data_IF_641964001360
#
_entry.id   IF_641964001360
#
_cell.length_a   1.000
_cell.length_b   1.000
_cell.length_c   1.000
_cell.angle_alpha   90.00
_cell.angle_beta   90.00
_cell.angle_gamma   90.00
#
_symmetry.space_group_name_H-M   'P 1'
#
loop_
_entity.id
_entity.type
_entity.pdbx_description
1 polymer ?
#
# COMPACT_ATOMS: atom_id res chain seq x y z
N UNK A 1 9.58 5.35 -20.69
CA UNK A 1 10.57 5.96 -21.60
C UNK A 1 10.18 5.37 -22.69
N UNK A 2 10.06 3.69 -22.89
CA UNK A 2 9.62 3.22 -24.63
C UNK A 2 8.24 3.67 -24.87
N UNK A 3 7.43 3.49 -23.99
CA UNK A 3 6.02 3.56 -24.56
C UNK A 3 5.55 5.10 -25.35
N UNK A 4 6.18 5.95 -24.20
CA UNK A 4 6.47 7.73 -25.09
C UNK A 4 6.92 7.44 -26.01
N UNK A 5 7.68 7.34 -25.96
CA UNK A 5 8.85 7.49 -27.67
C UNK A 5 7.81 6.89 -28.62
N UNK A 6 7.61 5.09 -28.76
CA UNK A 6 6.88 4.94 -29.51
C UNK A 6 5.18 5.65 -29.85
N UNK A 7 4.77 5.94 -28.95
CA UNK A 7 3.66 6.71 -29.22
C UNK A 7 3.74 7.77 -29.98
N UNK A 8 4.54 8.58 -29.75
CA UNK A 8 5.03 9.77 -30.49
C UNK A 8 5.42 9.45 -31.50
N UNK A 9 6.52 8.39 -32.12
CA UNK A 9 6.80 8.05 -33.11
C UNK A 9 5.89 7.66 -34.33
N UNK A 10 5.07 6.91 -33.58
CA UNK A 10 3.55 6.44 -34.35
C UNK A 10 2.67 7.43 -34.44
N UNK A 11 2.46 8.48 -34.12
CA UNK A 11 1.95 9.64 -33.93
C UNK A 11 -0.04 9.16 -32.85
N UNK A 12 0.57 8.11 -32.06
CA UNK A 12 -0.60 7.66 -31.15
C UNK A 12 -1.00 8.65 -30.36
N UNK A 13 -2.07 8.76 -29.89
CA UNK A 13 -2.40 9.65 -28.64
C UNK A 13 -1.78 8.56 -27.22
N UNK A 14 -1.70 9.04 -26.30
CA UNK A 14 -1.41 8.18 -25.30
C UNK A 14 -1.96 9.43 -23.67
N UNK A 15 -1.77 8.20 -22.32
CA UNK A 15 -2.05 9.06 -21.88
C UNK A 15 -1.10 7.86 -20.43
N UNK A 16 -0.29 8.61 -19.77
CA UNK A 16 0.41 7.50 -18.64
C UNK A 16 -0.40 7.45 -17.27
N UNK A 17 -0.48 6.64 -16.78
CA UNK A 17 -1.56 6.70 -15.40
C UNK A 17 -0.83 5.81 -14.43
N UNK A 18 -0.20 6.10 -13.29
CA UNK A 18 0.38 5.35 -12.59
C UNK A 18 -0.35 5.46 -11.21
N UNK A 19 -1.19 4.19 -10.75
CA UNK A 19 -1.63 4.24 -9.62
C UNK A 19 -0.34 3.09 -8.50
N UNK A 20 -0.61 3.75 -7.40
CA UNK A 20 -0.11 3.44 -5.84
C UNK A 20 -0.44 2.07 -5.85
N UNK A 21 -0.05 2.14 -4.54
CA UNK A 21 -0.88 0.31 -4.13
C UNK A 21 -1.79 0.59 -4.19
N UNK A 22 -2.97 -0.39 -4.84
CA UNK A 22 -4.44 -0.65 -5.33
C UNK A 22 -5.33 -1.31 -3.44
N UNK A 23 -5.76 -0.96 -3.05
CA UNK A 23 -6.61 -1.63 -1.94
C UNK A 23 -7.76 -1.77 -2.38
N UNK A 24 -9.12 -2.37 -1.86
CA UNK A 24 -10.37 -2.95 -1.73
C UNK A 24 -11.11 -1.67 -2.13
N UNK A 25 -12.79 -1.84 -2.68
CA UNK A 25 -13.29 -0.73 -2.70
C UNK A 25 -13.72 -0.25 -1.07
N UNK A 26 -13.38 1.23 -1.18
CA UNK A 26 -13.54 2.10 0.27
C UNK A 26 -14.52 3.06 0.35
N UNK A 27 -14.95 3.71 -0.97
CA UNK A 27 -15.46 4.94 -0.99
C UNK A 27 -17.18 4.79 -1.31
N UNK A 28 -17.21 4.30 -2.37
CA UNK A 28 -18.82 3.71 -2.60
C UNK A 28 -19.21 2.46 -2.61
N UNK A 29 -20.52 2.31 -1.52
CA UNK A 29 -20.46 1.22 -1.01
C UNK A 29 -21.65 0.01 -2.47
N UNK A 30 -21.68 -1.02 -2.97
CA UNK A 30 -21.19 -1.96 -1.28
C UNK A 30 -19.49 -1.88 -1.31
N UNK A 31 -19.08 -1.88 0.01
CA UNK A 31 -17.86 -2.54 0.04
C UNK A 31 -17.32 -3.99 -0.22
N UNK A 32 -15.91 -3.86 -1.01
CA UNK A 32 -15.69 -5.23 -1.50
C UNK A 32 -14.32 -5.43 -0.85
N UNK A 33 -14.05 -6.34 -0.39
CA UNK A 33 -12.86 -7.31 -0.02
C UNK A 33 -11.76 -6.98 -1.67
N UNK A 34 -10.83 -6.73 -1.71
CA UNK A 34 -9.71 -7.75 -2.45
C UNK A 34 -9.45 -8.96 -2.80
N UNK A 35 -9.99 -8.81 -4.04
CA UNK A 35 -10.43 -10.69 -4.43
C UNK A 35 -8.39 -11.42 -4.52
N UNK A 36 -7.94 -10.77 -4.56
CA UNK A 36 -6.50 -10.75 -4.43
C UNK A 36 -5.58 -10.37 -3.16
N UNK A 37 -4.73 -11.13 -2.41
CA UNK A 37 -4.05 -10.68 -1.53
C UNK A 37 -2.45 -11.13 -1.49
N UNK A 38 -2.09 -10.11 -2.13
CA UNK A 38 -0.74 -9.83 -1.69
C UNK A 38 -0.41 -8.50 -1.56
N UNK A 39 0.71 -8.11 -1.77
CA UNK A 39 1.41 -6.91 -1.02
C UNK A 39 1.51 -7.17 0.53
N UNK A 40 0.43 -6.11 0.62
CA UNK A 40 0.79 -5.31 2.44
C UNK A 40 -0.44 -6.74 3.19
N UNK A 41 -1.60 -6.88 2.25
CA UNK A 41 -2.15 -8.46 2.71
C UNK A 41 -1.84 -9.70 2.89
N UNK A 42 -0.38 -9.61 2.44
CA UNK A 42 0.11 -10.87 2.46
C UNK A 42 0.81 -11.32 4.40
N UNK A 43 0.33 -10.12 5.11
CA UNK A 43 0.67 -10.18 6.71
C UNK A 43 -0.59 -10.21 7.33
N UNK A 44 -1.70 -10.35 6.18
CA UNK A 44 -3.19 -10.85 7.21
C UNK A 44 -2.97 -12.69 6.99
N UNK A 45 -2.75 -13.03 5.99
CA UNK A 45 -2.68 -14.17 5.37
C UNK A 45 -1.50 -14.98 6.04
N UNK A 46 -0.03 -14.46 6.40
CA UNK A 46 0.69 -14.82 7.44
C UNK A 46 0.10 -14.97 8.69
N UNK A 47 -0.01 -14.16 9.40
CA UNK A 47 -0.60 -13.93 10.36
C UNK A 47 -2.06 -14.75 11.01
N UNK A 48 -2.79 -15.11 10.16
CA UNK A 48 -3.77 -16.06 10.17
C UNK A 48 -3.51 -17.34 10.60
N UNK A 49 -1.98 -17.28 9.62
CA UNK A 49 -1.88 -18.94 10.01
C UNK A 49 -0.84 -18.86 10.77
N UNK A 50 -0.13 -18.26 11.28
CA UNK A 50 0.88 -18.53 12.08
C UNK A 50 1.26 -17.89 13.57
N UNK A 51 0.08 -16.53 13.59
CA UNK A 51 -0.23 -15.87 14.99
C UNK A 51 -0.43 -16.83 16.15
N UNK A 52 -0.94 -17.56 16.11
CA UNK A 52 -1.66 -17.99 17.12
C UNK A 52 -0.49 -19.46 17.44
N UNK A 53 0.64 -19.57 16.79
CA UNK A 53 1.34 -20.53 17.19
C UNK A 53 2.84 -20.09 17.76
N UNK A 54 2.30 -18.92 18.21
CA UNK A 54 3.98 -18.21 18.58
C UNK A 54 3.47 -17.34 20.21
N UNK A 55 4.18 -17.60 20.85
CA UNK A 55 3.87 -16.97 22.26
C UNK A 55 5.18 -16.03 22.80
N UNK A 56 6.00 -15.16 21.58
CA UNK A 56 7.38 -15.08 21.57
C UNK A 56 7.28 -13.84 21.16
N UNK A 57 8.25 -13.07 21.52
CA UNK A 57 8.01 -11.56 21.33
C UNK A 57 8.81 -11.87 19.69
N UNK A 58 7.98 -10.57 18.90
CA UNK A 58 8.24 -10.63 17.38
C UNK A 58 8.46 -9.32 16.92
N UNK A 59 10.43 -9.62 17.04
CA UNK A 59 11.01 -7.92 15.89
C UNK A 59 10.73 -8.03 14.95
N UNK A 60 9.82 -7.04 14.47
CA UNK A 60 10.10 -6.25 13.05
C UNK A 60 10.34 -5.50 12.85
N UNK A 61 11.55 -5.70 11.35
CA UNK A 61 12.60 -4.33 10.74
C UNK A 61 11.48 -3.46 10.06
N UNK A 62 11.47 -2.02 10.71
CA UNK A 62 11.05 -1.50 9.36
C UNK A 62 11.46 -0.04 10.11
N UNK A 63 11.40 0.81 9.21
CA UNK A 63 11.68 2.53 8.47
C UNK A 63 10.23 2.72 9.60
N UNK A 64 10.48 3.67 10.84
CA UNK A 64 9.32 4.35 11.37
C UNK A 64 8.75 5.05 11.08
N UNK A 65 9.45 6.21 9.97
CA UNK A 65 9.23 6.97 9.19
C UNK A 65 8.81 7.34 7.99
N UNK A 66 8.93 5.80 7.23
CA UNK A 66 8.40 5.40 6.05
C UNK A 66 6.82 5.39 6.05
N UNK A 67 6.12 5.00 4.73
CA UNK A 67 5.24 4.32 4.74
C UNK A 67 4.98 3.86 3.38
N UNK A 68 3.82 3.49 3.35
CA UNK A 68 3.10 2.83 2.35
C UNK A 68 2.13 4.01 1.45
N UNK A 69 2.19 3.85 0.41
CA UNK A 69 1.17 4.85 -0.69
C UNK A 69 0.12 3.58 -1.09
N UNK A 70 -1.39 3.86 -0.19
CA UNK A 70 -2.06 3.12 -0.65
C UNK A 70 -3.31 3.81 -0.74
N UNK A 71 -4.31 3.35 -1.61
CA UNK A 71 -4.92 3.36 -2.40
C UNK A 71 -5.89 2.88 -2.99
N UNK A 72 -7.83 3.71 -2.61
CA UNK A 72 -8.43 2.62 -3.26
C UNK A 72 -9.22 2.45 -4.57
N UNK A 73 -9.65 1.28 -4.87
CA UNK A 73 -9.91 1.08 -6.11
C UNK A 73 -10.93 1.76 -6.59
N UNK A 74 -12.06 2.44 -6.08
CA UNK A 74 -13.03 2.85 -6.23
C UNK A 74 -12.62 4.11 -7.12
N UNK A 75 -11.57 4.93 -6.12
CA UNK A 75 -10.54 6.24 -6.33
C UNK A 75 -9.88 5.96 -7.61
N UNK A 76 -8.92 5.03 -7.83
CA UNK A 76 -8.10 4.84 -8.72
C UNK A 76 -9.02 4.58 -10.03
N UNK A 77 -10.27 4.27 -9.81
CA UNK A 77 -11.53 4.02 -11.18
C UNK A 77 -11.87 5.26 -11.70
N UNK A 78 -12.39 6.18 -10.46
CA UNK A 78 -12.58 7.33 -11.02
C UNK A 78 -11.22 8.12 -11.46
N UNK A 79 -10.39 8.17 -11.13
CA UNK A 79 -9.13 8.81 -11.65
C UNK A 79 -8.90 8.80 -13.05
N UNK A 80 -8.52 7.44 -13.09
CA UNK A 80 -8.20 7.00 -14.68
C UNK A 80 -9.79 7.73 -15.61
N UNK A 81 -11.03 7.63 -15.33
CA UNK A 81 -12.02 7.88 -15.74
C UNK A 81 -11.47 9.31 -16.36
N UNK A 82 -11.60 10.27 -15.18
CA UNK A 82 -11.30 11.60 -15.28
C UNK A 82 -10.54 12.07 -16.32
N UNK A 83 -9.24 11.31 -16.06
CA UNK A 83 -7.99 11.17 -16.95
C UNK A 83 -8.35 11.30 -18.40
N UNK A 84 -9.17 10.26 -18.65
CA UNK A 84 -9.63 9.58 -19.97
C UNK A 84 -10.44 10.54 -20.27
N UNK A 85 -11.32 11.47 -19.75
CA UNK A 85 -12.43 12.50 -20.10
C UNK A 85 -11.47 13.50 -20.48
N UNK A 86 -10.15 14.14 -20.47
CA UNK A 86 -9.54 15.23 -20.38
C UNK A 86 -8.45 14.96 -21.00
N UNK A 87 -8.10 14.89 -22.04
CA UNK A 87 -6.77 14.94 -22.89
C UNK A 87 -5.87 15.67 -22.89
N UNK A 88 -5.64 16.86 -22.07
CA UNK A 88 -4.64 17.24 -21.48
C UNK A 88 -4.01 17.28 -20.39
N UNK A 89 -4.22 15.88 -19.71
CA UNK A 89 -3.57 15.15 -19.09
C UNK A 89 -3.22 14.14 -19.67
N UNK A 90 -1.67 14.27 -19.70
CA UNK A 90 -0.86 13.59 -20.35
C UNK A 90 -0.21 12.26 -19.86
N UNK A 91 0.08 12.83 -18.12
CA UNK A 91 0.43 11.61 -17.00
C UNK A 91 0.07 11.98 -16.15
N UNK A 92 -0.78 11.56 -14.98
CA UNK A 92 -1.04 11.58 -13.98
C UNK A 92 -0.49 10.04 -12.97
N UNK A 93 0.06 10.62 -11.67
CA UNK A 93 0.54 9.87 -10.36
C UNK A 93 -0.80 9.71 -9.60
N UNK A 94 -1.56 8.37 -9.60
CA UNK A 94 -2.81 8.53 -8.79
C UNK A 94 -2.32 7.61 -7.97
N UNK A 95 -2.25 8.51 -6.57
CA UNK A 95 -1.59 8.57 -5.31
C UNK A 95 -2.38 9.12 -4.16
N UNK A 96 -2.39 8.73 -3.33
CA UNK A 96 -3.14 8.78 -2.02
C UNK A 96 -1.91 10.03 -1.37
N UNK A 97 -2.27 11.44 -1.28
CA UNK A 97 -1.25 12.92 -0.48
C UNK A 97 -0.64 12.01 0.56
N UNK A 98 -1.07 11.75 0.89
CA UNK A 98 -0.28 10.99 2.57
C UNK A 98 -0.17 9.72 2.31
N UNK A 99 0.90 9.33 3.27
CA UNK A 99 1.15 7.74 3.48
C UNK A 99 0.74 7.38 4.48
N UNK A 100 0.60 6.21 4.45
CA UNK A 100 0.21 5.38 5.96
C UNK A 100 1.61 4.62 6.49
N UNK A 101 1.84 5.56 7.42
CA UNK A 101 3.07 5.12 8.26
C UNK A 101 3.37 3.39 8.46
N UNK A 102 4.38 2.55 8.36
CA UNK A 102 5.05 1.34 8.20
C UNK A 102 4.24 0.95 9.96
N UNK A 103 4.69 1.82 10.85
CA UNK A 103 4.44 1.43 12.18
C UNK A 103 2.92 1.45 12.49
N UNK A 104 1.71 2.22 11.47
CA UNK A 104 0.45 2.13 12.27
C UNK A 104 -0.21 0.85 11.10
N UNK A 105 0.09 0.68 10.02
CA UNK A 105 -0.80 -0.56 9.22
C UNK A 105 -0.06 -1.93 9.98
N UNK A 106 1.10 -1.95 10.21
CA UNK A 106 1.63 -2.96 10.75
C UNK A 106 0.92 -3.23 12.14
N UNK A 107 1.01 -2.14 12.50
CA UNK A 107 0.48 -2.24 13.94
C UNK A 107 -0.87 -2.72 14.14
N UNK A 108 -2.10 -2.33 13.49
CA UNK A 108 -3.35 -2.13 13.09
C UNK A 108 -3.55 -4.11 12.79
N UNK A 109 -2.57 -3.93 11.67
CA UNK A 109 -2.71 -5.71 11.42
C UNK A 109 -2.46 -6.55 12.33
N UNK A 110 -1.17 -6.58 13.26
CA UNK A 110 -1.14 -7.46 14.14
C UNK A 110 -1.86 -7.28 15.49
N UNK A 111 -2.71 -6.72 15.52
CA UNK A 111 -3.07 -6.12 16.80
C UNK A 111 -4.77 -7.04 16.61
N UNK A 112 -5.45 -6.93 14.94
CA UNK A 112 -6.28 -7.74 14.40
C UNK A 112 -6.23 -9.44 14.33
N UNK A 113 -5.06 -9.49 14.75
CA UNK A 113 -4.46 -10.44 14.88
C UNK A 113 -3.96 -11.11 16.29
N UNK A 114 -4.74 -10.34 17.20
CA UNK A 114 -4.32 -10.77 18.70
C UNK A 114 -2.38 -10.68 18.72
N UNK A 115 -1.59 -10.13 18.08
CA UNK A 115 0.03 -10.38 18.36
C UNK A 115 0.27 -9.03 19.01
N UNK A 116 0.11 -9.21 19.99
CA UNK A 116 0.64 -7.95 21.26
C UNK A 116 2.00 -8.03 21.41
N UNK A 117 3.06 -9.22 21.78
CA UNK A 117 4.57 -9.40 21.96
C UNK A 117 4.82 -8.98 20.55
N UNK A 118 5.38 -7.67 20.13
CA UNK A 118 6.30 -7.45 19.16
C UNK A 118 6.93 -6.13 19.98
N UNK A 119 7.99 -5.74 18.73
CA UNK A 119 8.17 -4.53 18.53
C UNK A 119 9.11 -3.98 17.38
N UNK A 120 9.04 -2.91 17.29
CA UNK A 120 10.07 -2.24 15.67
C UNK A 120 11.32 -2.17 16.13
N UNK A 121 12.10 -2.34 15.63
CA UNK A 121 13.50 -2.72 15.61
C UNK A 121 14.22 -1.82 14.29
N UNK A 122 15.23 -1.08 14.56
CA UNK A 122 15.47 0.07 13.35
C UNK A 122 16.39 -1.01 12.42
N UNK A 123 17.01 -2.18 13.10
CA UNK A 123 17.78 -2.91 11.67
C UNK A 123 17.18 -4.58 12.26
N UNK A 124 17.40 -5.23 10.76
CA UNK A 124 17.19 -7.09 11.11
C UNK A 124 17.61 -7.88 12.33
N UNK A 125 17.14 -8.47 13.27
CA UNK A 125 17.56 -8.78 14.00
C UNK A 125 17.99 -10.02 13.51
N UNK A 126 20.02 -10.89 14.55
CA UNK A 126 20.70 -11.44 14.04
C UNK A 126 20.17 -13.05 14.47
N UNK A 127 19.60 -12.94 16.14
CA UNK A 127 19.51 -14.14 16.37
C UNK A 127 18.22 -14.14 16.12
N UNK A 128 17.34 -14.79 15.27
CA UNK A 128 15.50 -15.44 15.35
C UNK A 128 15.10 -16.40 15.64
N UNK A 129 14.14 -16.04 16.47
CA UNK A 129 13.18 -17.06 17.04
C UNK A 129 12.39 -17.84 15.83
N UNK A 130 11.98 -18.75 16.30
CA UNK A 130 11.37 -19.70 15.20
C UNK A 130 10.17 -19.24 14.69
N UNK A 131 9.69 -18.11 15.12
CA UNK A 131 8.53 -17.38 14.25
C UNK A 131 9.20 -16.55 13.71
N UNK A 132 10.10 -15.50 13.60
CA UNK A 132 10.91 -14.75 13.09
C UNK A 132 11.57 -15.41 12.03
N UNK A 133 12.19 -16.44 12.27
CA UNK A 133 12.42 -17.59 10.91
C UNK A 133 11.62 -17.71 10.22
N UNK A 134 10.66 -18.00 10.55
CA UNK A 134 9.13 -18.12 9.88
C UNK A 134 8.81 -16.79 9.30
N UNK A 135 8.94 -15.50 9.55
CA UNK A 135 8.55 -14.31 8.85
C UNK A 135 9.54 -13.82 7.98
N UNK A 136 11.03 -13.90 8.22
CA UNK A 136 12.13 -13.41 7.64
C UNK A 136 11.84 -14.21 6.22
N UNK A 137 11.98 -15.86 6.71
CA UNK A 137 11.95 -16.66 5.34
C UNK A 137 10.75 -16.37 3.83
N UNK A 138 9.88 -16.55 4.93
CA UNK A 138 8.20 -16.10 4.09
C UNK A 138 8.28 -14.54 3.22
N UNK A 139 7.27 -13.69 3.67
CA UNK A 139 6.77 -12.27 3.72
C UNK A 139 7.71 -11.23 4.36
N UNK A 140 8.64 -11.77 5.32
CA UNK A 140 9.48 -10.84 5.62
C UNK A 140 10.61 -10.03 4.02
N UNK A 141 10.86 -11.19 3.64
CA UNK A 141 11.77 -11.27 2.20
C UNK A 141 11.65 -10.35 1.27
N UNK A 142 10.06 -10.14 0.88
CA UNK A 142 9.07 -9.40 0.22
C UNK A 142 9.14 -7.84 1.17
N UNK A 143 8.41 -8.21 1.90
CA UNK A 143 8.58 -6.65 2.82
C UNK A 143 9.61 -5.69 3.01
N UNK A 144 10.73 -6.21 3.27
CA UNK A 144 12.02 -5.62 3.60
C UNK A 144 12.31 -4.88 2.56
N UNK A 145 12.21 -4.98 1.45
CA UNK A 145 12.55 -4.14 0.39
C UNK A 145 11.30 -2.96 0.31
N UNK A 146 10.54 -2.82 1.00
CA UNK A 146 9.57 -1.48 1.07
C UNK A 146 9.81 -1.11 2.78
N UNK A 147 10.03 -2.17 3.39
CA UNK A 147 9.31 -0.93 5.06
C UNK A 147 10.46 -0.50 5.44
N UNK A 148 11.88 -1.11 4.76
CA UNK A 148 13.12 -0.61 5.45
C UNK A 148 14.56 0.58 4.53
N UNK A 149 13.24 1.15 3.90
CA UNK A 149 13.58 2.09 2.59
C UNK A 149 13.16 3.67 2.58
N UNK A 150 13.97 4.43 2.54
CA UNK A 150 13.73 5.66 3.11
C UNK A 150 12.47 5.97 2.42
N UNK A 151 11.69 6.90 2.75
CA UNK A 151 9.79 7.65 1.81
C UNK A 151 10.72 7.72 0.17
N UNK A 152 9.94 7.41 -0.34
CA UNK A 152 9.79 7.39 -1.64
C UNK A 152 8.03 8.55 -2.03
N UNK A 153 9.18 9.82 -1.90
CA UNK A 153 8.09 11.39 -2.26
C UNK A 153 7.56 10.71 -3.66
N UNK A 154 6.49 10.67 -3.93
CA UNK A 154 5.86 10.86 -4.70
C UNK A 154 5.23 12.02 -5.28
N UNK A 155 5.32 12.47 -6.72
CA UNK A 155 4.32 13.64 -7.03
C UNK A 155 3.17 13.68 -6.79
N UNK A 156 2.30 14.34 -6.10
CA UNK A 156 1.09 14.20 -6.03
C UNK A 156 0.65 15.87 -6.24
N UNK A 157 0.77 16.06 -6.49
CA UNK A 157 0.19 17.90 -6.84
C UNK A 157 -0.66 17.95 -7.93
N UNK A 158 -0.91 16.95 -9.25
CA UNK A 158 -1.84 17.13 -10.08
C UNK A 158 -3.21 16.17 -9.29
N UNK A 159 -2.94 15.54 -8.96
CA UNK A 159 -3.89 14.26 -7.93
C UNK A 159 -4.61 15.04 -6.70
N UNK A 160 -3.38 15.68 -5.87
CA UNK A 160 -4.37 16.36 -5.08
C UNK A 160 -5.14 17.63 -5.65
N UNK A 161 -5.34 17.95 -6.33
CA UNK A 161 -5.95 19.22 -7.17
C UNK A 161 -7.73 18.23 -8.00
N UNK A 162 -7.57 17.05 -8.42
CA UNK A 162 -8.16 16.25 -8.92
C UNK A 162 -9.32 15.91 -7.82
N UNK A 163 -8.47 15.68 -6.53
CA UNK A 163 -9.19 15.32 -5.08
C UNK A 163 -10.47 16.21 -5.02
N UNK A 164 -9.54 17.54 -4.87
CA UNK A 164 -10.72 18.43 -4.32
C UNK A 164 -12.09 18.60 -5.45
N UNK A 165 -11.64 18.62 -6.73
CA UNK A 165 -12.49 18.98 -7.91
C UNK A 165 -13.84 17.73 -8.12
N UNK A 166 -13.40 16.56 -7.32
CA UNK A 166 -14.34 15.31 -7.43
C UNK A 166 -14.65 14.69 -5.99
N UNK A 167 -14.59 15.87 -4.97
CA UNK A 167 -14.50 15.68 -3.40
C UNK A 167 -14.84 14.63 -3.28
N UNK A 168 -13.52 13.87 -3.47
CA UNK A 168 -12.96 12.13 -3.05
C UNK A 168 -12.88 12.36 -2.04
N UNK A 169 -13.16 11.53 -0.72
CA UNK A 169 -12.41 11.07 0.50
C UNK A 169 -11.39 10.20 0.11
N UNK A 170 -10.42 10.64 0.50
CA UNK A 170 -8.79 9.66 0.04
C UNK A 170 -8.01 8.82 1.43
N UNK A 171 -8.96 9.48 2.93
CA UNK A 171 -8.30 9.28 3.86
C UNK A 171 -9.17 8.28 4.65
N UNK A 172 -9.17 7.23 4.05
CA UNK A 172 -9.87 5.66 4.74
C UNK A 172 -8.67 4.64 5.49
N UNK A 173 -8.63 5.18 6.40
CA UNK A 173 -7.10 4.50 7.13
C UNK A 173 -7.54 3.03 6.66
N UNK A 174 -6.01 2.28 6.79
CA UNK A 174 -6.08 0.83 6.47
C UNK A 174 -6.64 -0.02 7.28
N UNK A 175 -7.04 0.82 8.77
CA UNK A 175 -7.70 -0.13 9.76
C UNK A 175 -9.13 -0.63 9.14
N UNK A 176 -9.79 0.39 8.60
CA UNK A 176 -11.47 0.18 8.49
C UNK A 176 -11.42 -1.00 7.44
N UNK A 177 -10.04 -1.18 6.62
CA UNK A 177 -9.99 -2.38 5.53
C UNK A 177 -10.21 -3.69 6.42
N UNK A 178 -9.61 -3.84 7.45
CA UNK A 178 -8.81 -4.72 8.55
C UNK A 178 -10.29 -5.29 9.15
N UNK A 179 -10.97 -4.37 9.89
CA UNK A 179 -12.06 -4.61 11.04
C UNK A 179 -13.29 -5.42 9.97
N UNK A 180 -13.57 -4.65 8.63
CA UNK A 180 -15.15 -5.57 8.00
C UNK A 180 -14.56 -6.66 6.92
#
# INVERSE_FOLDING_TARGET
MYVKETCKSKKIRSQILRPSIICGRLIDAPFYETPKFDVFYSWAIFLDKYANKSKEKFRIWIDKESGLNIIPVDFVSKAILHAFLNPTIKELNIVNPEQILHKNYVGDVLESFNVNSYEYVAERPKNLNAFEQLYYKSIGNLFEKYISVPDLQLESGLISKLISSLELKTTLGVHENFMN
#
